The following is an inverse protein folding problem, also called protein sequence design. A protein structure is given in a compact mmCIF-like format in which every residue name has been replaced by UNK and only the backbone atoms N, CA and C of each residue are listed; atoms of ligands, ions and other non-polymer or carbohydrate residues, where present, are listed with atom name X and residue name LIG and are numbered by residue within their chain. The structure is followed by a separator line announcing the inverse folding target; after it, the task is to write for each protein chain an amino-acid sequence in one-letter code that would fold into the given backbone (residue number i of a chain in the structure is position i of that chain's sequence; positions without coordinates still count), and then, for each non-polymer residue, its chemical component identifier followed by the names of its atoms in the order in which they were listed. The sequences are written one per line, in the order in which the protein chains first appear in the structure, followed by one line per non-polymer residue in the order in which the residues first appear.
data_IF_069719949577
#
_entry.id   IF_069719949577
#
_cell.length_a   1.000
_cell.length_b   1.000
_cell.length_c   1.000
_cell.angle_alpha   90.00
_cell.angle_beta   90.00
_cell.angle_gamma   90.00
#
_symmetry.space_group_name_H-M   'P 1'
#
loop_
_entity.id
_entity.type
_entity.pdbx_description
1 polymer ?
#
# COMPACT_ATOMS: atom_id res chain seq x y z
N UNK A 1 9.68 17.41 7.55
CA UNK A 1 9.48 15.84 6.84
C UNK A 1 8.07 15.51 7.08
N UNK A 2 7.15 15.23 8.45
CA UNK A 2 5.87 14.58 8.07
C UNK A 2 5.24 15.20 7.52
N UNK A 3 5.13 16.33 7.26
CA UNK A 3 3.98 16.78 6.62
C UNK A 3 4.24 16.33 4.92
N UNK A 4 5.85 16.05 4.60
CA UNK A 4 5.69 15.34 3.11
C UNK A 4 5.18 14.21 2.87
N UNK A 5 5.11 13.32 3.90
CA UNK A 5 4.49 11.89 3.59
C UNK A 5 2.46 12.64 3.41
N UNK A 6 2.34 13.60 3.48
CA UNK A 6 0.63 13.34 3.59
C UNK A 6 0.04 13.22 2.13
N UNK A 7 0.71 12.61 1.28
CA UNK A 7 0.23 12.57 -0.01
C UNK A 7 0.96 10.80 -0.05
N UNK A 8 1.81 10.31 0.48
CA UNK A 8 1.85 8.79 0.27
C UNK A 8 0.88 7.82 0.65
N UNK A 9 0.81 6.54 0.24
CA UNK A 9 0.24 5.87 0.14
C UNK A 9 0.38 5.08 1.97
N UNK A 10 -1.06 4.65 2.15
CA UNK A 10 -0.95 4.31 3.62
C UNK A 10 -0.48 2.85 3.76
N UNK A 11 0.35 1.93 4.29
CA UNK A 11 0.25 0.50 4.31
C UNK A 11 -0.45 0.41 5.61
N UNK A 12 -1.34 -0.36 5.75
CA UNK A 12 -2.62 -1.33 6.93
C UNK A 12 -1.66 -1.83 7.98
N UNK A 13 -2.03 -2.02 9.33
CA UNK A 13 -2.57 -0.75 10.12
C UNK A 13 -0.98 0.29 9.96
N UNK A 14 -1.94 1.82 10.11
CA UNK A 14 -1.27 2.45 10.14
C UNK A 14 0.02 2.87 11.22
N UNK A 15 1.01 1.98 10.72
CA UNK A 15 1.92 2.20 11.72
C UNK A 15 3.08 3.37 12.64
N UNK A 16 2.93 4.35 11.70
CA UNK A 16 2.33 5.62 12.21
C UNK A 16 2.20 5.90 12.46
N UNK A 17 1.86 6.61 14.03
CA UNK A 17 0.50 6.89 14.69
C UNK A 17 0.45 8.79 14.31
N UNK A 18 -0.63 8.85 13.96
CA UNK A 18 -1.47 10.33 13.43
C UNK A 18 -1.69 10.43 12.14
N UNK A 19 -1.40 9.48 11.28
CA UNK A 19 -1.95 9.74 9.71
C UNK A 19 -2.38 8.40 9.09
N UNK A 20 -3.74 8.69 8.73
CA UNK A 20 -4.58 8.26 8.00
C UNK A 20 -5.37 8.18 6.59
N UNK A 21 -5.39 7.79 6.06
CA UNK A 21 -6.20 8.62 4.31
C UNK A 21 -7.46 9.11 4.74
N UNK A 22 -7.57 10.22 4.63
CA UNK A 22 -8.88 11.01 4.77
C UNK A 22 -9.96 11.02 3.48
N UNK A 23 -11.30 10.04 3.93
CA UNK A 23 -12.38 10.06 2.64
C UNK A 23 -13.62 10.20 3.26
N UNK A 24 -14.03 10.72 2.43
CA UNK A 24 -15.20 11.34 2.67
C UNK A 24 -16.48 10.82 1.63
N UNK A 25 -17.78 10.49 2.71
CA UNK A 25 -18.79 9.85 2.42
C UNK A 25 -19.99 10.39 2.29
N UNK A 26 -20.83 10.76 1.45
CA UNK A 26 -21.55 11.51 1.70
C UNK A 26 -21.90 13.30 2.84
N UNK A 27 -20.78 14.02 2.64
CA UNK A 27 -20.01 14.90 3.03
C UNK A 27 -19.75 14.59 4.36
N UNK A 28 -19.61 13.37 5.08
CA UNK A 28 -18.84 13.27 6.55
C UNK A 28 -17.48 12.47 6.23
N UNK A 29 -16.81 12.66 7.30
CA UNK A 29 -14.96 11.96 6.95
C UNK A 29 -15.81 10.69 7.79
N UNK A 30 -15.08 9.58 6.89
CA UNK A 30 -14.95 8.17 7.03
C UNK A 30 -13.58 7.86 8.46
N UNK A 31 -13.90 7.02 9.47
CA UNK A 31 -12.76 6.74 10.57
C UNK A 31 -12.40 5.44 10.18
N UNK A 32 -11.25 5.12 10.44
CA UNK A 32 -10.34 4.02 10.28
C UNK A 32 -10.40 3.24 11.90
N UNK A 33 -10.68 2.43 12.14
CA UNK A 33 -10.97 1.38 13.57
C UNK A 33 -9.49 0.20 13.36
N UNK A 34 -8.83 0.37 14.14
CA UNK A 34 -7.64 -0.82 14.43
C UNK A 34 -8.36 -1.97 15.40
N UNK A 35 -8.94 -2.96 15.06
CA UNK A 35 -8.91 -3.76 16.11
C UNK A 35 -7.71 -5.16 16.10
N UNK A 36 -7.15 -4.98 17.24
CA UNK A 36 -5.84 -5.40 17.37
C UNK A 36 -6.06 -7.33 17.74
N UNK A 37 -7.00 -7.10 18.79
CA UNK A 37 -7.60 -8.87 18.64
C UNK A 37 -9.37 -8.84 19.25
N UNK A 38 -9.29 -10.26 18.92
CA UNK A 38 -10.89 -10.73 19.24
C UNK A 38 -10.49 -11.79 19.93
N UNK A 39 -11.39 -12.15 21.35
CA UNK A 39 -11.52 -13.24 22.30
C UNK A 39 -10.18 -13.87 22.47
N UNK A 40 -9.23 -12.74 22.65
CA UNK A 40 -7.52 -12.55 23.16
C UNK A 40 -7.04 -13.14 22.24
N UNK A 41 -7.09 -13.17 20.93
CA UNK A 41 -6.37 -13.87 19.43
C UNK A 41 -5.76 -12.25 18.51
N UNK A 42 -4.68 -12.37 18.47
CA UNK A 42 -4.38 -11.48 17.33
C UNK A 42 -4.96 -11.46 16.49
N UNK A 43 -5.43 -10.67 15.32
CA UNK A 43 -5.99 -10.67 14.20
C UNK A 43 -5.71 -9.54 13.44
N UNK A 44 -5.48 -8.72 14.16
CA UNK A 44 -4.77 -6.96 12.87
C UNK A 44 -5.45 -6.86 12.06
N UNK A 45 -6.97 -6.31 12.35
CA UNK A 45 -7.97 -5.99 11.21
C UNK A 45 -7.98 -4.77 11.17
N UNK A 46 -8.18 -3.83 10.27
CA UNK A 46 -8.74 -2.40 9.84
C UNK A 46 -9.87 -2.61 9.53
N UNK A 47 -11.11 -1.38 10.29
CA UNK A 47 -12.35 -1.55 9.73
C UNK A 47 -12.13 0.12 9.13
N UNK A 48 -13.08 0.25 7.96
CA UNK A 48 -13.07 1.39 7.41
C UNK A 48 -14.98 1.91 7.63
N UNK A 49 -15.08 3.19 8.59
CA UNK A 49 -16.16 2.98 9.32
C UNK A 49 -16.88 4.44 8.91
N UNK A 50 -18.62 4.60 8.82
CA UNK A 50 -19.27 5.67 8.41
C UNK A 50 -19.97 5.80 9.70
N UNK A 51 -19.48 6.34 11.05
CA UNK A 51 -20.22 6.31 12.59
C UNK A 51 -19.79 4.88 12.97
N UNK A 52 -21.15 4.56 13.24
CA UNK A 52 -21.09 2.60 14.00
C UNK A 52 -21.49 1.85 12.08
N UNK A 53 -21.03 2.40 11.29
CA UNK A 53 -21.51 1.32 9.89
C UNK A 53 -20.54 1.38 9.23
N UNK A 54 -19.56 -0.16 9.28
CA UNK A 54 -18.50 -0.97 8.81
C UNK A 54 -18.55 -0.97 7.31
N UNK A 55 -18.19 0.05 6.15
CA UNK A 55 -17.91 0.08 5.23
C UNK A 55 -16.96 -1.02 4.50
N UNK A 56 -16.06 -1.55 4.98
CA UNK A 56 -14.78 -2.19 4.94
C UNK A 56 -14.03 -2.86 5.77
N UNK A 57 -13.42 -3.70 5.09
CA UNK A 57 -12.41 -4.38 6.36
C UNK A 57 -10.93 -4.62 5.83
N UNK A 58 -10.30 -4.74 6.28
CA UNK A 58 -8.52 -4.67 5.78
C UNK A 58 -7.32 -5.45 6.60
N UNK A 59 -6.59 -6.39 5.96
CA UNK A 59 -5.62 -6.94 6.80
C UNK A 59 -4.23 -6.09 6.99
N UNK A 60 -3.41 -6.22 7.29
CA UNK A 60 -1.91 -5.47 7.29
C UNK A 60 -0.90 -5.85 6.56
N UNK A 61 -1.39 -6.18 5.10
CA UNK A 61 -0.69 -5.92 4.16
C UNK A 61 -1.22 -5.60 3.03
N UNK A 62 -2.42 -4.72 3.46
CA UNK A 62 -2.98 -3.41 2.31
C UNK A 62 -2.64 -2.02 2.29
N UNK A 63 -2.24 -1.38 1.34
CA UNK A 63 -2.26 -0.01 0.94
C UNK A 63 -3.26 0.52 0.64
N UNK A 64 -3.70 1.56 0.74
CA UNK A 64 -4.51 2.57 0.31
C UNK A 64 -3.74 3.82 0.15
N UNK A 65 -4.44 4.58 -0.92
CA UNK A 65 -4.00 5.94 -1.41
C UNK A 65 -5.32 6.93 -2.13
N UNK A 66 -5.86 7.36 -1.10
CA UNK A 66 -6.84 8.10 -1.41
C UNK A 66 -6.73 9.30 -2.36
N UNK A 67 -7.59 9.60 -3.06
CA UNK A 67 -7.81 11.33 -3.72
C UNK A 67 -7.60 12.61 -3.24
N UNK A 68 -7.46 13.34 -3.69
CA UNK A 68 -6.95 14.70 -2.98
C UNK A 68 -8.33 15.39 -2.39
N UNK A 69 -9.46 14.71 -3.52
CA UNK A 69 -11.05 15.23 -2.51
C UNK A 69 -11.25 13.90 -1.35
N UNK A 70 -10.51 12.79 -1.51
CA UNK A 70 -11.11 11.79 -0.57
C UNK A 70 -12.76 11.60 -0.91
N UNK A 71 -13.07 11.41 -2.21
CA UNK A 71 -14.01 10.70 -2.47
C UNK A 71 -13.52 9.23 -3.84
N UNK A 72 -12.67 9.03 -4.01
CA UNK A 72 -12.07 8.13 -4.64
C UNK A 72 -10.81 7.29 -3.91
N UNK A 73 -10.22 6.11 -3.93
CA UNK A 73 -9.47 5.50 -3.39
C UNK A 73 -8.66 4.31 -4.40
N UNK A 74 -7.29 4.41 -4.39
CA UNK A 74 -6.61 2.90 -5.10
C UNK A 74 -6.41 1.99 -3.96
N UNK A 75 -6.57 1.35 -3.81
CA UNK A 75 -6.45 -0.40 -2.76
C UNK A 75 -5.24 -1.01 -3.70
N UNK A 76 -4.32 -2.18 -3.12
CA UNK A 76 -3.91 -2.50 -3.75
C UNK A 76 -3.00 -3.65 -2.14
N UNK A 77 -2.97 -4.86 -2.51
CA UNK A 77 -2.54 -5.90 -1.65
C UNK A 77 -0.59 -6.13 -1.93
N UNK A 78 -0.02 -5.88 -1.23
CA UNK A 78 1.27 -5.92 -0.42
C UNK A 78 1.77 -7.74 -0.88
N UNK A 79 2.35 -8.50 -2.17
CA UNK A 79 2.38 -9.19 -2.82
C UNK A 79 3.48 -9.82 -1.59
N UNK A 80 3.38 -10.96 -1.00
CA UNK A 80 3.82 -12.33 -0.66
C UNK A 80 4.42 -13.71 -1.72
N UNK A 81 3.88 -13.65 -2.78
CA UNK A 81 4.13 -14.84 -3.45
C UNK A 81 4.55 -14.84 -4.66
N UNK A 82 5.04 -15.79 -5.93
CA UNK A 82 5.99 -15.89 -6.51
C UNK A 82 6.06 -15.07 -8.10
N UNK A 83 4.63 -14.30 -8.30
CA UNK A 83 4.73 -14.60 -9.80
C UNK A 83 4.94 -13.41 -9.93
N UNK A 84 5.50 -12.18 -9.11
CA UNK A 84 5.51 -10.90 -9.56
C UNK A 84 3.91 -10.21 -10.43
N UNK A 85 2.89 -11.05 -10.17
CA UNK A 85 1.31 -10.65 -10.30
C UNK A 85 0.98 -9.01 -9.39
N UNK A 86 0.68 -7.84 -9.67
CA UNK A 86 0.36 -6.65 -8.83
C UNK A 86 -1.27 -6.37 -9.73
N UNK A 87 -1.80 -6.15 -8.61
CA UNK A 87 -3.27 -5.93 -8.84
C UNK A 87 -3.62 -4.23 -8.31
N UNK A 88 -3.96 -3.19 -8.81
CA UNK A 88 -4.43 -2.07 -8.30
C UNK A 88 -6.13 -2.12 -8.09
N UNK A 89 -6.84 -1.94 -7.31
CA UNK A 89 -8.19 -1.24 -7.70
C UNK A 89 -8.85 0.15 -7.07
N UNK A 90 -9.65 0.42 -8.28
CA UNK A 90 -10.05 2.16 -8.14
C UNK A 90 -11.39 1.70 -7.13
N UNK A 91 -11.72 2.68 -5.98
CA UNK A 91 -13.03 2.49 -5.69
C UNK A 91 -13.43 4.13 -5.54
N UNK A 92 -14.98 4.16 -5.71
CA UNK A 92 -15.63 5.69 -5.09
C UNK A 92 -16.07 4.99 -3.77
N UNK A 93 -15.87 6.07 -2.92
CA UNK A 93 -16.16 5.69 -1.54
C UNK A 93 -17.94 5.63 -1.53
N UNK A 94 -18.58 6.83 -2.12
CA UNK A 94 -19.90 6.45 -2.57
C UNK A 94 -20.95 5.52 -3.18
N UNK A 95 -20.05 4.37 -3.57
CA UNK A 95 -20.57 3.40 -3.78
C UNK A 95 -20.29 2.27 -2.47
N UNK A 96 -19.91 2.38 -2.04
CA UNK A 96 -19.17 1.64 -0.76
C UNK A 96 -21.17 1.49 0.30
N UNK A 97 -21.32 0.16 0.63
CA UNK A 97 -22.60 0.13 2.07
C UNK A 97 -21.97 -0.44 2.82
N UNK A 98 -22.56 -0.45 3.53
CA UNK A 98 -22.81 -1.32 5.13
C UNK A 98 -22.47 -2.94 5.18
N UNK A 99 -21.34 -3.65 5.89
CA UNK A 99 -21.26 -4.84 5.98
C UNK A 99 -22.76 -5.22 6.80
N UNK A 100 -23.61 -6.17 6.70
CA UNK A 100 -24.74 -6.44 7.38
C UNK A 100 -24.18 -7.60 8.43
N UNK A 101 -23.31 -8.51 8.35
CA UNK A 101 -22.45 -9.60 9.43
C UNK A 101 -21.13 -9.24 9.33
N UNK A 102 -20.84 -8.29 10.14
CA UNK A 102 -19.21 -7.72 10.60
C UNK A 102 -18.35 -8.85 10.77
N UNK A 103 -19.23 -9.67 12.28
CA UNK A 103 -18.32 -10.79 12.84
C UNK A 103 -18.12 -11.96 11.86
N UNK A 104 -19.20 -12.32 11.16
CA UNK A 104 -18.68 -13.30 9.60
C UNK A 104 -17.77 -12.92 8.94
N UNK A 105 -17.91 -11.18 8.35
CA UNK A 105 -16.99 -11.33 7.11
C UNK A 105 -15.66 -11.03 7.73
N UNK A 106 -15.39 -10.61 8.99
CA UNK A 106 -14.20 -10.58 9.55
C UNK A 106 -13.55 -12.10 10.00
N UNK A 107 -14.60 -12.65 10.37
CA UNK A 107 -14.37 -14.12 10.42
C UNK A 107 -13.33 -14.86 8.90
N UNK A 108 -14.54 -14.61 8.16
CA UNK A 108 -13.74 -15.31 6.68
C UNK A 108 -13.02 -14.37 6.34
N UNK A 109 -12.52 -13.04 6.57
CA UNK A 109 -11.06 -12.26 6.31
C UNK A 109 -10.20 -12.84 7.13
N UNK A 110 -9.77 -13.05 8.65
CA UNK A 110 -9.29 -14.01 9.41
C UNK A 110 -8.60 -14.93 8.80
N UNK A 111 -9.81 -16.08 8.90
CA UNK A 111 -9.66 -17.62 7.65
C UNK A 111 -8.99 -17.81 6.54
N UNK A 112 -9.43 -16.46 5.90
CA UNK A 112 -8.42 -16.29 4.12
C UNK A 112 -7.74 -14.60 3.83
N UNK A 113 -6.80 -15.14 5.00
CA UNK A 113 -5.68 -14.10 4.85
C UNK A 113 -5.09 -14.09 3.20
N UNK A 114 -5.28 -14.56 2.34
CA UNK A 114 -5.40 -14.54 1.06
C UNK A 114 -5.73 -13.37 0.41
N UNK A 115 -7.33 -12.88 0.88
CA UNK A 115 -7.95 -11.97 0.17
C UNK A 115 -7.45 -10.57 0.91
N UNK A 116 -6.78 -10.43 1.60
CA UNK A 116 -6.44 -8.84 1.82
C UNK A 116 -7.73 -7.82 2.19
N UNK A 117 -8.65 -7.39 2.04
CA UNK A 117 -9.74 -7.05 2.16
C UNK A 117 -11.09 -7.60 1.75
N UNK A 118 -11.92 -6.65 2.30
CA UNK A 118 -13.60 -6.75 1.95
C UNK A 118 -14.02 -5.45 1.35
N UNK A 119 -14.71 -5.00 0.80
CA UNK A 119 -15.40 -4.02 0.76
C UNK A 119 -16.26 -4.24 0.18
N UNK A 120 -17.83 -4.12 0.24
CA UNK A 120 -19.08 -3.85 -0.37
C UNK A 120 -19.30 -3.25 -1.80
N UNK A 121 -18.48 -2.36 -1.81
CA UNK A 121 -18.84 -1.82 -3.29
C UNK A 121 -18.25 -2.75 -4.58
N UNK A 122 -18.49 -2.47 -5.57
CA UNK A 122 -17.32 -2.96 -7.09
C UNK A 122 -16.35 -1.94 -7.39
N UNK A 123 -15.05 -2.52 -7.67
CA UNK A 123 -14.12 -1.20 -8.39
C UNK A 123 -15.01 -0.49 -9.45
N UNK A 124 -14.88 0.69 -9.41
CA UNK A 124 -14.92 1.36 -10.57
C UNK A 124 -13.72 0.51 -12.26
N UNK A 125 -12.87 0.28 -11.48
CA UNK A 125 -11.82 0.21 -12.23
C UNK A 125 -10.89 -0.69 -12.10
N UNK A 126 -9.52 -1.74 -12.72
CA UNK A 126 -8.65 -2.25 -12.27
C UNK A 126 -7.53 -2.69 -12.85
N UNK A 127 -6.22 -2.27 -12.42
CA UNK A 127 -4.86 -2.60 -13.61
C UNK A 127 -4.17 -3.90 -13.14
N UNK A 128 -3.84 -4.75 -14.36
CA UNK A 128 -2.90 -5.86 -13.82
C UNK A 128 -2.12 -6.17 -14.24
N UNK A 129 -0.40 -6.48 -13.39
CA UNK A 129 0.48 -5.64 -13.80
C UNK A 129 1.80 -7.09 -13.29
N UNK A 130 2.75 -7.44 -14.34
CA UNK A 130 3.47 -8.25 -14.09
C UNK A 130 4.72 -7.26 -13.65
N UNK A 131 5.30 -7.76 -12.04
CA UNK A 131 7.06 -7.01 -12.14
C UNK A 131 8.09 -7.75 -12.66
N UNK A 132 9.21 -6.92 -13.66
CA UNK A 132 9.84 -7.91 -14.33
C UNK A 132 11.42 -7.38 -13.34
N UNK A 133 12.43 -8.04 -12.65
CA UNK A 133 13.52 -7.63 -11.77
C UNK A 133 13.88 -6.83 -12.58
N UNK A 134 14.58 -7.60 -14.02
CA UNK A 134 15.19 -6.57 -15.02
C UNK A 134 14.88 -5.60 -15.36
N UNK A 135 13.78 -5.06 -15.55
CA UNK A 135 13.25 -3.89 -15.73
C UNK A 135 13.35 -2.55 -14.32
N UNK A 136 13.53 -1.34 -15.16
CA UNK A 136 13.67 0.02 -14.22
C UNK A 136 12.07 0.48 -14.74
N UNK A 137 11.25 0.40 -15.25
CA UNK A 137 10.09 0.43 -15.59
C UNK A 137 8.96 -0.14 -16.00
N UNK A 138 8.06 -0.53 -16.13
CA UNK A 138 7.04 -1.45 -17.42
C UNK A 138 6.14 -0.35 -17.48
N UNK A 139 5.23 -0.38 -18.63
CA UNK A 139 4.58 0.43 -19.19
C UNK A 139 2.87 -0.57 -19.00
N UNK A 140 2.15 0.14 -18.58
CA UNK A 140 1.00 -0.34 -18.06
C UNK A 140 -0.09 0.75 -18.98
N UNK A 141 -1.01 -0.27 -19.60
CA UNK A 141 -2.44 1.04 -19.83
C UNK A 141 -3.45 1.21 -18.62
N UNK A 142 -3.14 1.83 -18.19
CA UNK A 142 -3.99 2.08 -17.23
C UNK A 142 -5.31 3.03 -17.27
N UNK A 143 -6.78 2.58 -16.92
CA UNK A 143 -8.14 3.05 -17.16
C UNK A 143 -8.01 4.70 -16.99
N UNK A 144 -8.98 5.20 -17.56
CA UNK A 144 -8.68 6.52 -17.49
C UNK A 144 -9.31 7.14 -15.83
N UNK A 145 -10.10 6.00 -15.78
CA UNK A 145 -10.50 6.72 -13.80
C UNK A 145 -9.11 6.88 -12.88
N UNK A 146 -8.02 6.10 -13.07
CA UNK A 146 -6.86 6.61 -12.48
C UNK A 146 -6.06 7.49 -12.69
N UNK A 147 -6.71 8.02 -13.72
CA UNK A 147 -5.55 9.48 -14.20
C UNK A 147 -6.07 10.99 -12.81
N UNK A 148 -6.70 10.50 -12.36
CA UNK A 148 -7.12 11.61 -11.41
C UNK A 148 -6.15 11.61 -10.42
N UNK A 149 -5.19 10.77 -9.87
CA UNK A 149 -3.79 10.54 -9.54
C UNK A 149 -2.61 11.11 -10.28
N UNK A 150 -2.03 11.81 -9.66
CA UNK A 150 -0.75 12.11 -10.31
C UNK A 150 0.47 10.57 -9.85
N UNK A 151 1.50 10.80 -9.48
CA UNK A 151 2.34 9.85 -8.55
C UNK A 151 1.85 9.40 -7.82
N UNK A 152 2.24 8.10 -7.12
CA UNK A 152 1.87 7.44 -6.34
C UNK A 152 2.85 6.07 -5.33
N UNK A 153 3.21 6.16 -4.51
CA UNK A 153 4.53 4.89 -4.54
C UNK A 153 3.90 3.93 -3.33
N UNK A 154 4.51 2.61 -3.43
CA UNK A 154 4.14 1.55 -2.86
C UNK A 154 5.36 0.43 -2.42
N UNK A 155 5.50 -0.08 -1.69
CA UNK A 155 6.39 -1.27 -1.81
C UNK A 155 5.69 -2.44 -1.99
N UNK A 156 6.63 -3.47 -2.59
CA UNK A 156 6.26 -4.92 -2.73
C UNK A 156 7.70 -5.39 -2.93
N UNK A 157 7.53 -6.44 -3.10
CA UNK A 157 8.72 -7.62 -3.27
C UNK A 157 8.56 -8.18 -4.81
N UNK A 158 9.72 -8.45 -5.22
CA UNK A 158 9.48 -8.66 -6.81
C UNK A 158 10.41 -10.23 -6.82
N UNK A 159 10.13 -11.37 -6.71
CA UNK A 159 10.40 -12.47 -7.15
C UNK A 159 11.67 -12.62 -8.13
N UNK A 160 12.98 -13.20 -7.81
CA UNK A 160 14.36 -13.14 -8.24
C UNK A 160 14.62 -11.65 -8.74
N UNK A 161 14.95 -10.75 -8.01
CA UNK A 161 15.27 -9.37 -7.85
C UNK A 161 16.67 -9.71 -8.21
N UNK A 162 17.17 -10.35 -7.16
CA UNK A 162 18.94 -11.06 -8.00
C UNK A 162 19.15 -12.05 -7.56
N UNK A 163 19.72 -11.94 -8.89
CA UNK A 163 20.06 -13.58 -9.93
C UNK A 163 21.27 -14.44 -8.72
N UNK A 164 21.89 -13.81 -8.11
CA UNK A 164 22.43 -14.65 -7.30
C UNK A 164 22.27 -14.37 -5.60
N UNK A 165 21.31 -14.54 -5.26
CA UNK A 165 21.26 -13.85 -3.98
C UNK A 165 21.47 -14.75 -2.57
N UNK A 166 22.01 -13.76 -1.78
CA UNK A 166 22.25 -14.25 -0.47
C UNK A 166 21.50 -15.03 0.62
N UNK A 167 20.34 -16.11 1.11
CA UNK A 167 19.72 -16.01 1.29
C UNK A 167 18.91 -15.51 2.30
N UNK A 168 19.90 -14.59 3.10
CA UNK A 168 19.31 -14.05 3.89
C UNK A 168 18.89 -12.58 3.04
N UNK A 169 19.07 -12.14 1.77
CA UNK A 169 18.95 -11.47 1.20
C UNK A 169 17.41 -11.52 1.13
N UNK A 170 16.41 -9.66 0.96
CA UNK A 170 14.96 -9.47 0.93
C UNK A 170 15.03 -9.32 -0.63
N UNK A 171 13.95 -9.33 -1.14
CA UNK A 171 13.55 -8.77 -2.67
C UNK A 171 12.65 -7.37 -2.76
N UNK A 172 12.38 -6.66 -1.85
CA UNK A 172 11.75 -5.70 -1.64
C UNK A 172 12.29 -4.27 -2.85
N UNK A 173 11.04 -3.88 -3.38
CA UNK A 173 11.40 -2.87 -4.12
C UNK A 173 10.09 -1.45 -3.75
N UNK A 174 10.48 -0.04 -4.26
CA UNK A 174 9.39 0.60 -4.15
C UNK A 174 9.21 0.88 -5.45
N UNK A 175 7.68 1.24 -5.97
CA UNK A 175 7.53 1.10 -6.98
C UNK A 175 6.98 3.05 -7.15
N UNK A 176 7.07 3.59 -8.13
CA UNK A 176 6.52 4.99 -8.56
C UNK A 176 5.49 4.34 -9.37
N UNK A 177 4.24 4.72 -9.14
CA UNK A 177 2.68 4.51 -10.06
C UNK A 177 2.65 6.09 -10.85
N UNK A 178 2.86 6.09 -12.10
CA UNK A 178 2.39 7.21 -12.38
C UNK A 178 1.44 7.11 -13.92
N UNK A 179 0.36 7.11 -13.30
CA UNK A 179 -1.00 6.84 -14.00
C UNK A 179 -1.17 7.58 -15.79
N UNK A 180 -1.04 8.69 -14.94
CA UNK A 180 -1.07 9.55 -16.63
C UNK A 180 0.40 9.67 -17.45
N UNK A 181 1.24 8.64 -17.35
CA UNK A 181 2.03 8.42 -17.89
C UNK A 181 1.88 7.52 -18.51
N UNK A 182 1.20 6.15 -18.20
CA UNK A 182 1.21 4.45 -18.33
C UNK A 182 2.60 3.98 -17.63
N UNK A 183 2.79 4.55 -17.01
CA UNK A 183 3.87 4.05 -16.03
C UNK A 183 4.57 3.52 -14.80
N UNK A 184 5.04 2.05 -14.77
CA UNK A 184 4.92 1.91 -13.67
C UNK A 184 6.74 1.85 -13.05
N UNK A 185 7.53 2.91 -12.51
CA UNK A 185 9.16 2.56 -11.89
C UNK A 185 9.42 1.92 -10.94
N UNK A 186 9.97 1.44 -11.03
CA UNK A 186 10.67 0.06 -10.19
C UNK A 186 12.20 0.62 -9.88
N UNK A 187 12.03 0.74 -7.99
CA UNK A 187 13.41 0.84 -7.62
C UNK A 187 13.89 -0.18 -6.23
N UNK A 188 14.70 -1.03 -7.01
CA UNK A 188 14.91 -2.63 -5.84
C UNK A 188 15.93 -1.41 -4.60
N UNK A 189 15.52 -2.15 -3.37
CA UNK A 189 16.01 -1.35 -2.21
C UNK A 189 17.59 -1.88 -1.34
N UNK A 190 18.48 -1.61 -2.51
CA UNK A 190 19.61 -2.58 -2.29
C UNK A 190 20.48 -2.51 -1.19
N UNK A 191 19.89 -0.85 -0.27
CA UNK A 191 20.42 -0.77 1.09
C UNK A 191 19.58 -1.57 1.89
N UNK A 192 18.34 -2.00 1.80
CA UNK A 192 17.42 -2.44 2.87
C UNK A 192 17.86 -4.18 2.11
N UNK A 193 17.56 -4.57 1.27
CA UNK A 193 17.49 -5.75 0.66
C UNK A 193 18.82 -6.74 0.99
N UNK A 194 19.99 -5.91 0.81
CA UNK A 194 21.38 -6.36 1.39
C UNK A 194 21.91 -6.04 2.59
N UNK A 195 21.13 -5.72 3.32
CA UNK A 195 21.87 -4.89 5.00
C UNK A 195 22.24 -6.45 5.79
N UNK A 196 23.05 -6.53 6.47
CA UNK A 196 23.47 -6.93 7.38
C UNK A 196 22.94 -6.86 9.04
N UNK A 197 22.60 -5.69 9.36
CA UNK A 197 22.55 -5.16 9.79
C UNK A 197 21.21 -4.76 10.40
N UNK A 198 20.28 -4.74 9.34
CA UNK A 198 18.75 -4.82 9.47
C UNK A 198 17.54 -5.64 9.92
N UNK A 199 17.09 -5.86 11.62
CA UNK A 199 16.61 -6.87 11.49
C UNK A 199 14.96 -7.00 10.64
N UNK A 200 14.90 -8.02 9.74
CA UNK A 200 14.22 -8.22 8.25
C UNK A 200 12.79 -8.30 8.96
N UNK A 201 13.09 -8.96 10.29
CA UNK A 201 11.52 -9.59 10.90
C UNK A 201 10.85 -8.11 11.29
N UNK A 202 11.52 -7.09 12.41
CA UNK A 202 10.69 -5.82 12.46
C UNK A 202 11.02 -4.72 11.82
N UNK A 203 11.84 -4.77 11.13
CA UNK A 203 12.25 -3.73 10.64
C UNK A 203 11.71 -3.64 9.19
N UNK A 204 11.01 -2.30 8.63
CA UNK A 204 10.46 -2.74 7.16
C UNK A 204 10.09 -1.18 6.80
N UNK A 205 10.18 -1.04 5.34
CA UNK A 205 9.44 0.10 5.22
C UNK A 205 8.12 -0.17 4.85
N UNK A 206 7.26 0.82 5.30
CA UNK A 206 6.03 1.12 5.38
C UNK A 206 5.17 2.37 4.32
N UNK A 207 6.22 2.94 3.77
CA UNK A 207 5.56 3.82 2.63
C UNK A 207 6.96 4.76 2.19
N UNK A 208 6.91 5.42 0.79
CA UNK A 208 7.71 6.52 0.35
C UNK A 208 6.57 7.42 -0.95
N UNK A 209 7.69 8.46 -1.18
CA UNK A 209 6.91 9.52 -1.46
C UNK A 209 8.37 10.63 -2.40
N UNK A 210 7.85 10.98 -3.01
CA UNK A 210 8.48 12.15 -3.96
C UNK A 210 9.01 13.52 -3.07
N UNK A 211 9.66 14.00 -2.82
CA UNK A 211 10.66 15.22 -2.04
C UNK A 211 10.33 16.05 -2.89
N UNK A 212 9.01 16.98 -3.16
CA UNK A 212 8.87 17.92 -4.38
C UNK A 212 10.18 18.95 -4.69
N UNK A 213 11.18 19.48 -3.20
CA UNK A 213 12.03 20.20 -3.28
C UNK A 213 13.41 19.80 -4.22
N UNK A 214 13.76 18.45 -3.67
CA UNK A 214 15.22 17.44 -4.40
C UNK A 214 14.51 17.01 -5.67
N UNK A 215 13.22 16.08 -5.79
CA UNK A 215 13.03 15.39 -6.71
C UNK A 215 13.03 13.82 -6.14
N UNK A 216 14.03 13.88 -4.77
CA UNK A 216 14.82 12.22 -4.85
C UNK A 216 12.86 11.76 -4.01
N UNK A 217 13.14 10.33 -4.19
CA UNK A 217 12.37 9.64 -2.76
C UNK A 217 12.86 9.74 -1.47
N UNK A 218 11.94 9.79 -0.94
CA UNK A 218 12.19 10.20 0.56
C UNK A 218 10.88 8.91 1.13
N UNK A 219 11.15 7.92 1.92
CA UNK A 219 10.56 6.87 3.10
C UNK A 219 10.41 7.18 4.34
N UNK A 220 9.48 6.07 4.81
CA UNK A 220 9.60 5.92 6.25
C UNK A 220 9.24 4.22 6.39
N UNK A 221 9.57 3.87 7.59
CA UNK A 221 9.35 2.91 7.79
C UNK A 221 9.30 2.24 9.44
N UNK A 222 9.11 0.67 10.27
CA UNK A 222 9.05 0.80 11.28
C UNK A 222 10.57 0.23 11.77
N UNK A 223 10.50 1.03 13.07
CA UNK A 223 11.75 0.90 13.69
C UNK A 223 13.17 1.24 12.85
N UNK A 224 12.80 2.33 11.76
CA UNK A 224 14.08 2.51 10.97
C UNK A 224 13.90 4.32 11.06
N UNK A 225 15.29 5.32 11.06
CA UNK A 225 14.57 6.22 10.51
C UNK A 225 14.00 6.50 9.14
N UNK A 226 13.14 7.84 9.01
CA UNK A 226 13.46 8.22 7.75
C UNK A 226 14.76 8.87 6.92
N UNK A 227 14.57 8.20 5.87
CA UNK A 227 15.38 8.14 4.70
C UNK A 227 15.01 8.60 3.54
N UNK A 228 16.02 9.76 2.65
CA UNK A 228 16.40 10.25 1.56
C UNK A 228 16.92 9.22 0.37
N UNK A 229 16.66 8.63 -0.59
CA UNK A 229 17.33 7.90 -1.57
C UNK A 229 18.21 8.91 -2.92
N UNK A 230 19.57 8.63 -3.07
CA UNK A 230 20.15 8.57 -3.59
C UNK A 230 19.78 8.74 -5.26
N UNK A 231 20.46 9.39 -6.20
CA UNK A 231 20.13 9.77 -7.73
C UNK A 231 19.78 8.34 -7.83
N UNK A 232 20.21 6.87 -7.87
CA UNK A 232 19.72 5.73 -8.00
C UNK A 232 18.52 5.29 -7.77
N UNK A 233 17.84 5.87 -6.90
CA UNK A 233 16.47 5.52 -6.53
C UNK A 233 16.90 3.82 -5.72
N UNK A 234 18.10 3.44 -5.56
CA UNK A 234 18.45 2.43 -4.77
C UNK A 234 18.78 2.26 -3.31
N UNK A 235 19.48 3.16 -3.13
CA UNK A 235 20.48 3.82 -1.87
C UNK A 235 20.61 4.86 -1.23
N UNK A 236 20.39 4.70 0.09
CA UNK A 236 20.10 6.01 0.71
C UNK A 236 21.97 6.60 1.54
#
# INVERSE_FOLDING_TARGET
MSEMFNSAPYLLPWYLKKQEPLLQYKNNSLNWEYIEKIDGKFIGIVKLCDEEKTLGLFNSVVYVHASTDGLFFCIWKRLESTAGLQKIELYSVNDLSSITDEKMEMQKLIDNYGSGYLLTGKPLASVSFTLLPEKEFIEVEFPEEFKMFDEFFYTTDIPGLYQNANPDWTNTAILSVVPKENKIYIFPQDWYNQSEQLDKGYQWITRATRNAETGKIIGQGIRMNNFELDESGRRF
#
